data_IF_769187873698
#
_entry.id   IF_769187873698
#
_cell.length_a   1.000
_cell.length_b   1.000
_cell.length_c   1.000
_cell.angle_alpha   90.00
_cell.angle_beta   90.00
_cell.angle_gamma   90.00
#
_symmetry.space_group_name_H-M   'P 1'
#
loop_
_entity.id
_entity.type
_entity.pdbx_description
1 polymer ?
#
# COMPACT_ATOMS: atom_id res chain seq x y z
N UNK A 1 -17.09 -6.97 8.66
CA UNK A 1 -18.48 -7.10 8.01
C UNK A 1 -19.63 -7.65 7.67
N UNK A 2 -19.57 -8.51 6.46
CA UNK A 2 -20.59 -9.09 6.18
C UNK A 2 -20.58 -10.34 6.48
N UNK A 3 -19.43 -11.28 6.72
CA UNK A 3 -19.64 -12.51 8.10
C UNK A 3 -20.01 -12.03 9.27
N UNK A 4 -19.92 -10.49 10.34
CA UNK A 4 -20.47 -10.76 11.26
C UNK A 4 -21.83 -10.30 11.06
N UNK A 5 -22.44 -9.50 9.46
CA UNK A 5 -24.14 -9.84 9.65
C UNK A 5 -24.67 -11.04 9.30
N UNK A 6 -24.06 -11.63 8.77
CA UNK A 6 -24.74 -13.05 8.79
C UNK A 6 -24.45 -14.26 9.78
N UNK A 7 -23.56 -13.73 10.74
CA UNK A 7 -23.35 -14.37 12.30
C UNK A 7 -24.36 -13.62 12.94
N UNK A 8 -24.88 -12.89 12.86
CA UNK A 8 -25.86 -11.93 13.73
C UNK A 8 -25.22 -10.94 14.37
N UNK A 9 -23.81 -10.41 14.07
CA UNK A 9 -22.98 -9.98 15.73
C UNK A 9 -22.80 -8.66 15.23
N UNK A 10 -23.49 -8.04 13.76
CA UNK A 10 -23.64 -6.53 13.80
C UNK A 10 -24.74 -6.69 12.81
N UNK A 11 -26.05 -5.74 13.23
CA UNK A 11 -26.83 -5.09 12.41
C UNK A 11 -26.88 -4.95 11.59
N UNK A 12 -27.89 -4.98 10.20
CA UNK A 12 -28.06 -4.34 8.50
C UNK A 12 -28.02 -2.82 9.19
N UNK A 13 -28.94 -2.61 9.98
CA UNK A 13 -29.21 -0.97 10.64
C UNK A 13 -27.70 -0.47 11.00
N UNK A 14 -26.88 -0.74 12.23
CA UNK A 14 -26.01 -0.39 12.47
C UNK A 14 -24.20 -0.46 11.24
N UNK A 15 -24.53 -1.45 10.55
CA UNK A 15 -23.65 -1.16 9.22
C UNK A 15 -23.73 -0.36 8.19
N UNK A 16 -25.44 0.20 8.39
CA UNK A 16 -26.18 1.13 6.90
C UNK A 16 -25.00 2.78 7.61
N UNK A 17 -25.46 2.84 8.85
CA UNK A 17 -25.40 3.85 9.49
C UNK A 17 -23.39 3.86 9.40
N UNK A 18 -22.81 3.05 9.66
CA UNK A 18 -21.18 3.20 9.24
C UNK A 18 -20.94 3.50 8.20
N UNK A 19 -21.59 3.36 6.81
CA UNK A 19 -21.89 3.73 5.07
C UNK A 19 -22.37 4.83 5.00
N UNK A 20 -23.04 5.36 5.47
CA UNK A 20 -24.19 6.72 5.37
C UNK A 20 -24.55 7.92 6.02
N UNK A 21 -23.91 7.20 7.45
CA UNK A 21 -24.73 8.36 8.50
C UNK A 21 -26.08 8.70 8.68
N UNK A 22 -26.29 9.56 9.61
CA UNK A 22 -27.93 9.37 9.96
C UNK A 22 -28.74 10.19 8.80
N UNK A 23 -30.00 9.36 8.43
CA UNK A 23 -30.55 9.96 6.89
C UNK A 23 -31.80 10.76 7.27
N UNK A 24 -32.07 10.74 9.35
CA UNK A 24 -33.20 11.08 9.25
C UNK A 24 -33.35 13.11 9.19
N UNK A 25 -34.30 13.32 9.01
CA UNK A 25 -34.16 14.72 8.66
C UNK A 25 -35.36 15.69 9.97
N UNK A 26 -34.69 14.79 11.07
CA UNK A 26 -35.27 15.47 12.66
C UNK A 26 -34.10 15.82 12.82
N UNK A 27 -34.38 17.37 13.37
CA UNK A 27 -33.54 18.23 13.66
C UNK A 27 -33.21 17.82 15.08
N UNK A 28 -31.71 18.14 15.53
CA UNK A 28 -30.99 17.65 16.81
C UNK A 28 -31.42 19.03 18.14
N UNK A 29 -31.71 18.74 19.23
CA UNK A 29 -32.04 19.51 20.00
C UNK A 29 -30.85 20.47 20.30
N UNK A 30 -31.08 21.46 21.47
CA UNK A 30 -29.67 22.38 21.27
C UNK A 30 -28.72 22.08 21.82
N UNK A 31 -27.71 22.51 21.48
CA UNK A 31 -26.52 21.68 21.63
C UNK A 31 -25.88 21.84 23.55
N UNK A 32 -25.82 20.79 23.84
CA UNK A 32 -25.39 21.07 25.26
C UNK A 32 -23.93 21.73 25.75
N UNK A 33 -23.35 21.62 24.77
CA UNK A 33 -22.05 23.17 25.05
C UNK A 33 -21.70 23.26 23.61
N UNK A 34 -20.88 24.91 23.44
CA UNK A 34 -20.34 25.13 22.08
C UNK A 34 -19.20 24.56 21.44
N UNK A 35 -18.19 23.81 22.04
CA UNK A 35 -17.44 23.25 21.78
C UNK A 35 -17.83 22.26 20.68
N UNK A 36 -19.00 21.50 20.67
CA UNK A 36 -19.62 21.04 20.33
C UNK A 36 -20.15 21.25 19.08
N UNK A 37 -19.30 20.21 17.80
CA UNK A 37 -19.59 20.72 16.12
C UNK A 37 -20.65 20.41 15.84
N UNK A 38 -21.91 21.21 15.24
CA UNK A 38 -23.07 20.65 14.81
C UNK A 38 -22.67 19.49 13.65
N UNK A 39 -22.24 19.26 12.56
CA UNK A 39 -22.20 17.82 12.34
C UNK A 39 -22.20 16.36 13.42
N UNK A 40 -20.84 16.77 14.41
CA UNK A 40 -20.99 15.46 15.65
C UNK A 40 -22.58 15.81 15.81
N UNK A 41 -23.09 16.89 16.97
CA UNK A 41 -24.23 16.59 17.32
C UNK A 41 -25.20 16.41 16.51
N UNK A 42 -25.25 16.27 15.33
CA UNK A 42 -26.43 16.00 14.68
C UNK A 42 -26.09 14.58 14.07
N UNK A 43 -24.84 13.88 13.81
CA UNK A 43 -24.71 12.60 13.28
C UNK A 43 -25.02 11.87 14.92
N UNK A 44 -24.74 12.34 15.98
CA UNK A 44 -24.58 11.71 17.10
C UNK A 44 -26.66 11.26 17.75
N UNK A 45 -26.93 12.65 17.49
CA UNK A 45 -28.95 12.91 17.50
C UNK A 45 -29.64 11.52 16.45
N UNK A 46 -28.58 11.68 15.44
CA UNK A 46 -29.32 10.98 14.23
C UNK A 46 -29.00 8.86 14.46
N UNK A 47 -27.54 8.75 15.41
CA UNK A 47 -27.57 7.15 15.50
C UNK A 47 -28.30 6.89 16.87
N UNK A 48 -29.12 7.69 17.94
CA UNK A 48 -30.06 7.68 18.70
C UNK A 48 -30.93 6.59 18.16
N UNK A 49 -31.63 7.16 16.92
CA UNK A 49 -32.73 6.56 16.34
C UNK A 49 -32.39 5.38 15.15
N UNK A 50 -31.36 4.52 14.99
CA UNK A 50 -30.93 3.75 14.44
C UNK A 50 -31.24 2.37 15.42
N UNK A 51 -31.07 2.13 16.78
CA UNK A 51 -31.66 1.46 17.68
C UNK A 51 -31.36 1.84 19.16
N UNK A 52 -32.41 0.99 20.15
CA UNK A 52 -32.21 1.23 21.35
C UNK A 52 -31.56 1.47 22.18
N UNK A 53 -29.83 0.74 21.68
CA UNK A 53 -28.61 1.03 22.38
C UNK A 53 -28.28 1.99 22.02
N UNK A 54 -28.38 2.73 21.72
CA UNK A 54 -27.98 4.31 21.55
C UNK A 54 -28.97 5.33 22.18
N UNK A 55 -30.14 5.15 22.08
CA UNK A 55 -31.19 6.25 22.60
C UNK A 55 -30.52 7.16 23.90
N UNK A 56 -29.50 6.68 24.83
CA UNK A 56 -29.31 7.36 26.08
C UNK A 56 -28.24 8.53 25.74
N UNK A 57 -27.43 8.30 24.28
CA UNK A 57 -26.12 8.72 24.20
C UNK A 57 -26.26 10.19 24.06
N UNK A 58 -27.38 10.85 23.60
CA UNK A 58 -27.51 12.19 23.54
C UNK A 58 -28.20 13.06 24.95
N UNK A 59 -28.92 11.74 25.37
CA UNK A 59 -29.52 12.13 26.45
C UNK A 59 -28.81 12.79 27.87
N UNK A 60 -27.80 11.22 27.77
CA UNK A 60 -26.74 11.65 28.88
C UNK A 60 -25.15 12.37 28.73
N UNK A 61 -25.15 12.63 27.13
CA UNK A 61 -24.42 13.52 27.02
C UNK A 61 -24.03 14.71 27.71
N UNK A 62 -25.09 15.64 27.67
CA UNK A 62 -25.12 16.91 28.63
C UNK A 62 -25.09 16.59 30.13
N UNK A 63 -24.84 15.43 30.69
CA UNK A 63 -24.59 15.20 32.33
C UNK A 63 -22.67 15.08 31.91
N UNK A 64 -22.06 14.89 30.82
CA UNK A 64 -20.49 14.19 30.56
C UNK A 64 -20.20 14.73 29.90
N UNK A 65 -20.22 16.32 29.65
CA UNK A 65 -19.67 17.25 28.53
C UNK A 65 -17.68 17.00 28.73
N UNK A 66 -17.22 17.10 29.51
CA UNK A 66 -16.27 17.18 29.95
C UNK A 66 -15.48 15.52 29.10
N UNK A 67 -15.82 14.79 29.50
CA UNK A 67 -15.56 13.68 28.87
C UNK A 67 -15.85 13.72 27.82
N UNK A 68 -16.81 13.74 26.94
CA UNK A 68 -16.66 14.04 25.74
C UNK A 68 -15.70 14.84 24.73
N UNK A 69 -15.55 15.74 25.43
CA UNK A 69 -14.23 16.69 25.25
C UNK A 69 -13.05 16.10 25.08
N UNK A 70 -13.16 15.70 26.31
CA UNK A 70 -11.87 14.74 26.28
C UNK A 70 -10.99 13.49 25.54
N UNK A 71 -12.87 13.24 24.81
CA UNK A 71 -12.70 12.17 23.97
C UNK A 71 -12.44 12.70 22.32
N UNK A 72 -13.17 14.39 22.19
CA UNK A 72 -13.12 14.39 20.77
C UNK A 72 -11.82 15.66 20.77
N UNK A 73 -10.97 15.99 21.60
CA UNK A 73 -9.35 16.03 21.73
C UNK A 73 -8.15 15.38 21.55
N UNK A 74 -8.82 13.85 21.91
CA UNK A 74 -7.56 13.33 22.22
C UNK A 74 -7.24 12.76 20.72
N UNK A 75 -5.71 12.62 20.89
CA UNK A 75 -5.12 11.91 19.41
C UNK A 75 -5.85 10.48 19.46
N UNK A 76 -6.19 10.01 20.32
CA UNK A 76 -6.65 8.63 20.58
C UNK A 76 -7.89 8.25 21.03
N UNK A 77 -9.08 8.67 20.57
CA UNK A 77 -10.49 8.95 21.24
C UNK A 77 -10.64 7.57 21.57
N UNK A 78 -10.92 6.33 20.82
CA UNK A 78 -11.48 5.24 20.79
C UNK A 78 -10.28 4.49 22.82
N UNK A 79 -9.24 4.43 22.83
CA UNK A 79 -8.70 4.36 24.21
C UNK A 79 -9.45 5.00 25.16
N UNK A 80 -10.13 5.74 25.26
CA UNK A 80 -10.89 6.72 26.23
C UNK A 80 -12.19 6.34 26.14
N UNK A 81 -12.43 6.09 24.91
CA UNK A 81 -14.00 5.71 24.95
C UNK A 81 -14.35 3.70 25.26
N UNK A 82 -12.74 3.11 25.51
CA UNK A 82 -13.10 2.27 25.76
C UNK A 82 -11.84 1.53 27.42
N UNK A 83 -11.80 2.95 27.84
CA UNK A 83 -10.91 2.77 28.95
C UNK A 83 -11.59 2.43 30.26
N UNK A 84 -10.97 1.94 31.21
CA UNK A 84 -11.72 1.55 32.84
C UNK A 84 -11.76 2.97 33.45
N UNK A 85 -13.47 3.27 33.81
CA UNK A 85 -12.93 4.89 34.54
C UNK A 85 -13.56 5.90 33.64
N UNK A 86 -13.21 5.96 31.90
CA UNK A 86 -13.03 6.87 31.96
C UNK A 86 -14.27 7.09 30.16
N UNK A 87 -14.76 5.66 30.29
CA UNK A 87 -16.03 4.90 28.87
C UNK A 87 -17.43 5.75 29.67
N UNK A 88 -17.66 6.86 28.67
CA UNK A 88 -19.32 7.11 28.97
C UNK A 88 -19.58 5.85 28.95
N UNK A 89 -20.91 6.39 30.37
CA UNK A 89 -22.26 5.61 31.00
C UNK A 89 -22.83 5.35 29.54
N UNK A 90 -23.44 5.83 28.75
CA UNK A 90 -23.97 5.57 27.64
C UNK A 90 -23.38 4.87 26.71
N UNK A 91 -22.05 4.45 27.20
CA UNK A 91 -21.57 3.29 25.64
C UNK A 91 -21.42 2.10 26.29
N UNK A 92 -21.74 1.65 27.95
CA UNK A 92 -20.70 0.50 28.93
C UNK A 92 -21.72 -0.37 27.84
N UNK A 93 -23.17 -0.91 27.26
CA UNK A 93 -23.79 -1.86 26.76
C UNK A 93 -23.31 -1.83 25.58
N UNK A 94 -22.49 -0.81 24.74
CA UNK A 94 -22.49 -1.17 23.07
C UNK A 94 -21.34 -1.87 23.02
N UNK A 95 -21.57 -3.07 21.98
CA UNK A 95 -20.60 -3.51 20.80
C UNK A 95 -19.65 -2.95 20.56
N UNK A 96 -18.13 -3.36 20.44
CA UNK A 96 -16.87 -2.71 19.68
C UNK A 96 -17.32 -2.34 17.95
N UNK A 97 -18.63 -2.51 17.65
CA UNK A 97 -18.61 -2.35 16.64
C UNK A 97 -19.75 -1.20 16.32
N UNK A 98 -20.07 -1.31 17.41
CA UNK A 98 -21.18 0.09 17.78
C UNK A 98 -20.25 1.33 18.41
N UNK A 99 -19.56 0.71 19.64
CA UNK A 99 -18.57 1.82 19.68
C UNK A 99 -17.61 2.78 18.36
N UNK A 100 -17.61 1.94 17.08
CA UNK A 100 -16.76 2.86 15.94
C UNK A 100 -18.16 3.88 15.57
N UNK A 101 -19.07 3.46 15.33
CA UNK A 101 -20.46 4.36 15.36
C UNK A 101 -20.34 5.64 15.74
N UNK A 102 -20.45 5.75 17.25
CA UNK A 102 -19.82 6.48 17.76
C UNK A 102 -18.67 7.39 17.61
N UNK A 103 -17.73 6.52 17.75
CA UNK A 103 -15.96 7.35 17.01
C UNK A 103 -16.64 8.08 15.63
N UNK A 104 -17.67 7.35 15.01
CA UNK A 104 -17.66 7.91 13.54
C UNK A 104 -18.74 8.91 13.32
N UNK A 105 -19.24 9.72 14.39
CA UNK A 105 -19.97 10.52 15.20
C UNK A 105 -18.85 11.68 15.42
N UNK A 106 -18.29 11.26 16.68
CA UNK A 106 -17.35 12.46 17.34
C UNK A 106 -15.52 13.02 16.43
N UNK A 107 -15.11 11.62 15.58
CA UNK A 107 -13.96 11.44 15.26
C UNK A 107 -13.58 11.05 13.91
N UNK A 108 -14.54 11.47 12.74
CA UNK A 108 -14.55 10.40 11.48
C UNK A 108 -13.37 10.30 11.08
N UNK A 109 -12.17 11.23 11.36
CA UNK A 109 -10.52 11.22 11.11
C UNK A 109 -10.29 9.67 11.78
N UNK A 110 -10.79 9.07 12.63
CA UNK A 110 -9.98 8.42 13.49
C UNK A 110 -10.79 6.65 13.62
N UNK A 111 -11.31 7.17 12.60
CA UNK A 111 -12.51 6.09 12.08
C UNK A 111 -11.74 4.61 11.53
N UNK A 112 -11.05 5.21 10.51
CA UNK A 112 -9.65 3.70 9.84
C UNK A 112 -9.36 3.27 10.89
N UNK A 113 -8.24 4.05 11.44
CA UNK A 113 -7.10 3.05 12.33
C UNK A 113 -8.46 2.53 13.53
N UNK A 114 -9.57 2.50 13.30
CA UNK A 114 -10.22 1.99 14.53
C UNK A 114 -10.90 0.91 13.99
N UNK A 115 -11.51 0.87 12.80
CA UNK A 115 -11.70 -0.41 11.70
C UNK A 115 -11.22 -1.35 11.44
N UNK A 116 -9.36 -0.65 11.21
CA UNK A 116 -8.09 -1.41 11.42
C UNK A 116 -8.08 -2.51 12.57
N UNK A 117 -7.96 -1.70 13.99
CA UNK A 117 -8.16 -2.55 14.66
C UNK A 117 -9.06 -3.33 15.03
N UNK A 118 -10.45 -3.22 15.09
CA UNK A 118 -11.36 -3.83 15.10
C UNK A 118 -11.64 -5.09 14.27
N UNK A 119 -10.92 -5.24 12.34
CA UNK A 119 -10.61 -5.84 11.97
C UNK A 119 -9.42 -7.39 12.00
N UNK A 120 -8.27 -5.91 13.16
CA UNK A 120 -7.18 -6.91 13.78
C UNK A 120 -7.48 -8.16 14.67
N UNK A 121 -8.65 -7.59 15.70
CA UNK A 121 -8.82 -8.02 17.33
C UNK A 121 -9.89 -9.37 16.98
N UNK A 122 -11.05 -9.01 15.48
CA UNK A 122 -11.44 -10.16 15.23
C UNK A 122 -11.10 -11.08 14.77
N UNK A 123 -10.26 -10.85 13.49
CA UNK A 123 -9.77 -11.58 11.88
C UNK A 123 -8.52 -12.23 12.21
N UNK A 124 -7.85 -11.32 12.95
CA UNK A 124 -6.32 -11.46 12.92
C UNK A 124 -5.42 -10.46 12.30
N UNK A 125 -4.25 -10.17 12.90
CA UNK A 125 -3.36 -8.99 12.24
C UNK A 125 -3.19 -9.42 10.64
N UNK A 126 -3.17 -10.51 10.07
CA UNK A 126 -2.57 -10.95 8.63
C UNK A 126 -4.35 -10.11 7.73
N UNK A 127 -5.47 -9.95 8.55
CA UNK A 127 -6.28 -9.38 8.04
C UNK A 127 -6.32 -8.02 7.49
N UNK A 128 -5.20 -7.03 8.02
CA UNK A 128 -4.87 -6.14 8.15
C UNK A 128 -3.62 -5.41 7.49
N UNK A 129 -2.96 -6.55 7.74
CA UNK A 129 -1.42 -6.28 7.14
C UNK A 129 -1.22 -6.78 5.39
N UNK A 130 -0.63 -6.12 4.67
CA UNK A 130 -0.51 -7.06 3.29
C UNK A 130 0.10 -7.80 3.63
N UNK A 131 -0.20 -9.27 2.74
CA UNK A 131 1.37 -10.09 2.56
C UNK A 131 2.27 -9.71 2.15
N UNK A 132 3.85 -10.23 2.24
CA UNK A 132 4.89 -10.07 1.70
C UNK A 132 4.52 -9.98 -0.19
N UNK A 133 4.81 -9.82 -1.01
CA UNK A 133 5.11 -9.85 -2.31
C UNK A 133 5.47 -11.37 -2.52
N UNK A 134 4.94 -12.63 -3.07
CA UNK A 134 5.14 -13.78 -2.87
C UNK A 134 5.12 -14.59 -4.35
N UNK A 135 5.90 -14.46 -4.89
CA UNK A 135 5.81 -15.48 -6.58
C UNK A 135 6.04 -16.64 -6.25
N UNK A 136 6.33 -17.29 -5.51
CA UNK A 136 6.28 -18.75 -5.37
C UNK A 136 4.79 -19.31 -4.69
N UNK A 137 4.10 -18.92 -3.88
CA UNK A 137 3.07 -19.02 -3.47
C UNK A 137 2.18 -19.24 -4.83
N UNK A 138 1.96 -17.90 -5.41
CA UNK A 138 1.39 -17.04 -6.89
C UNK A 138 1.41 -18.67 -7.95
N UNK A 139 2.63 -19.10 -8.24
CA UNK A 139 3.13 -20.06 -8.99
C UNK A 139 2.53 -21.32 -8.30
N UNK A 140 2.41 -21.14 -6.95
CA UNK A 140 1.97 -22.54 -6.99
C UNK A 140 0.55 -23.27 -6.78
N UNK A 141 -0.36 -21.69 -7.09
CA UNK A 141 -1.77 -21.80 -7.22
C UNK A 141 -2.07 -22.25 -8.58
N UNK A 142 -0.79 -21.53 -9.85
CA UNK A 142 -1.58 -21.75 -10.87
C UNK A 142 -1.05 -23.20 -11.45
N UNK A 143 -1.54 -22.99 -12.91
CA UNK A 143 -1.05 -24.22 -13.79
C UNK A 143 -0.70 -23.95 -14.89
N UNK A 144 -0.39 -24.81 -15.97
CA UNK A 144 -0.49 -25.05 -17.49
C UNK A 144 -0.88 -24.06 -18.28
N UNK A 145 -2.45 -23.72 -18.09
CA UNK A 145 -3.71 -23.46 -18.56
C UNK A 145 -4.06 -21.94 -17.96
N UNK A 146 -3.97 -22.23 -16.59
CA UNK A 146 -3.99 -20.93 -15.92
C UNK A 146 -2.72 -19.80 -15.75
N UNK A 147 -3.08 -18.84 -16.38
CA UNK A 147 -2.18 -17.48 -16.56
C UNK A 147 -1.53 -16.85 -15.02
N UNK A 148 -0.70 -16.33 -14.79
CA UNK A 148 -0.27 -15.24 -13.76
C UNK A 148 -0.51 -13.95 -14.27
N UNK A 149 -1.02 -12.95 -13.50
CA UNK A 149 -0.97 -11.68 -14.35
C UNK A 149 -0.65 -10.89 -12.80
N UNK A 150 0.29 -10.29 -13.39
CA UNK A 150 0.78 -9.30 -12.44
C UNK A 150 -0.05 -7.87 -12.44
N UNK A 151 -0.65 -7.44 -11.79
CA UNK A 151 -1.96 -6.08 -11.60
C UNK A 151 -0.45 -4.73 -11.52
N UNK A 152 -0.11 -3.87 -12.57
CA UNK A 152 1.21 -3.04 -12.22
C UNK A 152 0.56 -1.61 -11.49
N UNK A 153 1.06 -1.42 -10.18
CA UNK A 153 1.43 -0.01 -9.85
C UNK A 153 1.80 0.81 -10.61
N UNK A 154 1.70 2.43 -10.85
CA UNK A 154 2.71 3.30 -11.59
C UNK A 154 4.50 2.97 -10.73
N UNK A 155 5.13 2.97 -11.21
CA UNK A 155 6.30 2.80 -10.65
C UNK A 155 6.75 1.07 -9.75
N UNK A 156 5.98 0.23 -10.02
CA UNK A 156 6.11 -1.28 -10.11
C UNK A 156 6.52 -2.05 -11.23
N UNK A 157 7.82 -2.92 -11.27
CA UNK A 157 7.94 -3.43 -11.87
C UNK A 157 8.52 -4.99 -11.63
N UNK A 158 7.50 -6.08 -11.49
CA UNK A 158 8.09 -7.56 -11.22
C UNK A 158 8.68 -7.83 -11.68
N UNK A 159 9.34 -7.70 -13.25
CA UNK A 159 10.46 -8.54 -14.07
C UNK A 159 11.54 -8.76 -13.75
N UNK A 160 11.97 -8.11 -12.72
CA UNK A 160 13.47 -8.33 -12.00
C UNK A 160 13.05 -9.99 -10.65
N UNK A 161 11.98 -9.63 -10.00
CA UNK A 161 11.49 -10.90 -8.83
C UNK A 161 11.16 -11.69 -9.61
N UNK A 162 10.31 -12.23 -11.27
CA UNK A 162 10.16 -13.01 -11.89
C UNK A 162 11.48 -13.69 -12.57
N UNK A 163 12.17 -12.84 -13.06
CA UNK A 163 14.03 -13.29 -13.63
C UNK A 163 14.54 -14.05 -12.57
N UNK A 164 14.56 -13.52 -11.07
CA UNK A 164 15.19 -14.23 -10.33
C UNK A 164 14.06 -16.35 -9.96
N UNK A 165 13.05 -15.72 -10.03
CA UNK A 165 12.08 -16.72 -9.65
C UNK A 165 12.47 -17.76 -11.00
N UNK A 166 12.52 -17.41 -11.85
CA UNK A 166 12.76 -18.40 -12.98
C UNK A 166 14.19 -18.68 -13.02
N UNK A 167 15.33 -18.21 -12.34
CA UNK A 167 16.29 -19.17 -12.36
C UNK A 167 16.67 -20.12 -11.56
N UNK A 168 15.90 -19.46 -10.54
CA UNK A 168 15.46 -20.48 -9.34
C UNK A 168 15.40 -21.84 -9.72
N UNK A 169 14.06 -21.74 -10.34
CA UNK A 169 13.18 -22.99 -11.12
C UNK A 169 14.10 -23.76 -12.26
N UNK A 170 15.13 -23.19 -12.29
CA UNK A 170 16.09 -23.83 -14.13
C UNK A 170 15.11 -23.42 -15.28
N UNK A 171 14.30 -22.14 -15.13
CA UNK A 171 13.61 -21.65 -16.44
C UNK A 171 13.89 -20.59 -16.95
N UNK A 172 14.20 -20.78 -18.25
CA UNK A 172 14.34 -19.57 -19.10
C UNK A 172 12.97 -18.98 -19.37
N UNK A 173 12.18 -17.34 -19.49
CA UNK A 173 11.94 -16.89 -19.74
C UNK A 173 11.87 -15.50 -21.14
N UNK A 174 11.37 -16.08 -21.98
CA UNK A 174 10.78 -15.34 -23.21
C UNK A 174 9.73 -14.30 -23.03
N UNK A 175 10.17 -13.23 -23.12
CA UNK A 175 9.52 -12.01 -23.06
C UNK A 175 9.24 -11.02 -24.32
N UNK A 176 8.01 -10.65 -24.29
CA UNK A 176 7.45 -9.83 -25.55
C UNK A 176 7.04 -8.93 -24.92
N UNK A 177 7.23 -7.61 -25.13
CA UNK A 177 6.35 -6.70 -25.35
C UNK A 177 5.61 -6.10 -26.17
N UNK A 178 3.88 -6.22 -25.62
CA UNK A 178 2.76 -6.21 -26.54
C UNK A 178 2.68 -4.51 -26.66
N UNK A 179 2.41 -4.69 -28.23
CA UNK A 179 1.88 -3.46 -28.96
C UNK A 179 1.38 -3.96 -30.10
N UNK A 180 1.49 -2.73 -31.56
CA UNK A 180 0.79 -2.73 -32.87
C UNK A 180 2.37 -3.96 -33.19
N UNK A 181 1.36 -4.67 -34.21
CA UNK A 181 1.81 -6.36 -34.76
C UNK A 181 2.57 -7.23 -33.94
N UNK A 182 2.36 -7.40 -32.24
CA UNK A 182 3.11 -7.91 -32.01
C UNK A 182 2.31 -9.08 -31.48
N UNK A 183 0.94 -9.12 -32.61
CA UNK A 183 -0.03 -10.22 -31.78
C UNK A 183 0.49 -11.92 -32.47
N UNK A 184 0.86 -11.51 -33.80
CA UNK A 184 1.09 -13.25 -34.23
C UNK A 184 2.47 -13.77 -33.58
N UNK A 185 3.36 -13.10 -33.22
CA UNK A 185 4.64 -12.94 -32.35
C UNK A 185 4.24 -13.54 -31.46
N UNK A 186 3.38 -13.11 -30.25
CA UNK A 186 2.99 -13.87 -29.21
C UNK A 186 2.25 -15.01 -29.21
N UNK A 187 1.44 -15.26 -30.27
CA UNK A 187 1.13 -16.19 -30.76
C UNK A 187 1.79 -18.03 -31.05
N UNK A 188 3.06 -17.29 -31.94
CA UNK A 188 4.17 -18.28 -32.24
C UNK A 188 5.10 -18.87 -30.83
N UNK A 189 5.19 -17.62 -30.12
CA UNK A 189 6.16 -17.65 -29.06
C UNK A 189 5.37 -18.68 -28.03
N UNK A 190 4.37 -18.85 -27.31
CA UNK A 190 3.30 -19.78 -27.05
C UNK A 190 3.58 -20.76 -27.04
N UNK A 191 3.04 -21.34 -28.85
CA UNK A 191 2.78 -22.52 -29.88
C UNK A 191 4.20 -22.99 -28.98
N UNK A 192 5.96 -22.58 -29.50
CA UNK A 192 6.75 -23.35 -29.55
C UNK A 192 7.32 -23.22 -27.79
N UNK A 193 6.60 -22.60 -26.86
CA UNK A 193 6.99 -22.59 -25.24
C UNK A 193 5.73 -24.07 -24.59
N UNK A 194 4.56 -24.21 -25.17
CA UNK A 194 3.58 -25.36 -24.80
C UNK A 194 4.47 -26.94 -24.69
N UNK A 195 5.32 -27.20 -25.90
CA UNK A 195 5.74 -29.10 -25.44
C UNK A 195 7.55 -28.83 -24.69
N UNK A 196 7.59 -27.60 -25.24
CA UNK A 196 8.98 -27.66 -23.72
C UNK A 196 8.43 -27.43 -22.30
N UNK A 197 7.36 -27.10 -22.33
CA UNK A 197 6.99 -26.28 -20.79
C UNK A 197 7.81 -24.93 -20.52
N UNK A 198 8.05 -24.35 -21.42
CA UNK A 198 8.52 -22.68 -21.55
C UNK A 198 8.29 -21.88 -20.81
N UNK A 199 8.71 -20.79 -20.34
CA UNK A 199 7.64 -19.63 -19.92
C UNK A 199 7.90 -18.66 -20.42
N UNK A 200 6.69 -18.08 -20.58
CA UNK A 200 6.26 -16.79 -21.69
C UNK A 200 5.62 -15.51 -20.65
N UNK A 201 6.30 -14.22 -21.00
CA UNK A 201 6.08 -12.95 -20.58
C UNK A 201 5.59 -12.01 -21.48
N UNK A 202 4.49 -11.87 -21.47
CA UNK A 202 3.84 -10.96 -22.64
C UNK A 202 3.54 -9.76 -21.37
N UNK A 203 4.42 -8.66 -21.75
CA UNK A 203 3.98 -7.24 -21.07
C UNK A 203 3.37 -6.39 -21.64
N UNK A 204 2.62 -5.28 -21.22
CA UNK A 204 1.77 -4.62 -21.25
C UNK A 204 0.62 -4.33 -21.90
N UNK A 205 -0.12 -5.88 -21.29
CA UNK A 205 -1.28 -6.19 -22.20
C UNK A 205 -2.43 -5.10 -22.21
N UNK A 206 -2.95 -3.97 -21.27
CA UNK A 206 -3.37 -3.06 -21.54
C UNK A 206 -3.41 -2.02 -23.02
N UNK A 207 -2.00 -2.23 -23.34
CA UNK A 207 -1.50 -1.66 -24.17
C UNK A 207 -2.21 -1.82 -25.45
N UNK A 208 -2.75 -3.22 -25.86
CA UNK A 208 -2.89 -3.93 -26.83
C UNK A 208 -4.28 -5.35 -26.66
N UNK A 209 -5.21 -4.21 -25.81
CA UNK A 209 -6.74 -4.52 -25.70
C UNK A 209 -7.05 -4.72 -27.19
N UNK A 210 -6.77 -4.26 -28.45
CA UNK A 210 -7.77 -4.89 -29.96
C UNK A 210 -6.82 -6.85 -29.97
N UNK A 211 -6.10 -7.04 -29.29
CA UNK A 211 -5.72 -8.65 -29.13
C UNK A 211 -6.19 -9.30 -28.22
N UNK A 212 -6.22 -8.65 -27.34
CA UNK A 212 -6.30 -9.85 -25.80
C UNK A 212 -7.86 -10.71 -25.84
N UNK A 213 -8.76 -10.50 -26.50
CA UNK A 213 -10.00 -11.34 -27.39
C UNK A 213 -9.75 -12.42 -27.88
N UNK A 214 -8.53 -12.09 -28.75
CA UNK A 214 -7.51 -13.40 -29.50
C UNK A 214 -7.34 -14.82 -28.56
N UNK A 215 -6.21 -13.71 -27.81
CA UNK A 215 -5.67 -14.45 -26.11
C UNK A 215 -6.65 -15.40 -25.44
N UNK A 216 -8.02 -14.83 -25.17
CA UNK A 216 -9.09 -15.51 -24.15
C UNK A 216 -9.43 -16.48 -24.86
N UNK A 217 -9.38 -16.43 -26.87
CA UNK A 217 -10.14 -17.33 -27.47
C UNK A 217 -8.82 -18.64 -27.45
N UNK A 218 -7.25 -18.27 -27.41
CA UNK A 218 -6.97 -19.13 -27.36
C UNK A 218 -6.54 -20.14 -26.14
N UNK A 219 -6.75 -19.46 -24.96
CA UNK A 219 -6.51 -19.94 -23.40
C UNK A 219 -7.84 -20.72 -23.51
N UNK A 220 -8.99 -20.41 -24.27
CA UNK A 220 -10.10 -21.17 -24.07
C UNK A 220 -9.91 -22.36 -24.43
N UNK A 221 -9.62 -22.51 -25.83
CA UNK A 221 -9.52 -23.95 -26.82
C UNK A 221 -8.24 -24.33 -26.32
N UNK A 222 -7.23 -23.97 -25.34
CA UNK A 222 -6.04 -24.89 -24.94
C UNK A 222 -6.16 -26.00 -24.60
N UNK A 223 -5.98 -27.30 -25.24
CA UNK A 223 -5.85 -28.37 -24.98
C UNK A 223 -4.98 -28.81 -23.52
N UNK A 224 -4.65 -29.18 -22.50
CA UNK A 224 -4.04 -29.55 -21.37
C UNK A 224 -3.02 -30.29 -21.55
N UNK A 225 -3.59 -31.68 -22.74
CA UNK A 225 -2.71 -32.27 -22.78
C UNK A 225 -1.72 -32.20 -23.98
N UNK A 226 -1.84 -31.07 -24.76
CA UNK A 226 -0.82 -30.25 -25.57
C UNK A 226 0.45 -29.55 -25.16
N UNK A 227 0.00 -28.88 -23.27
CA UNK A 227 0.92 -27.89 -22.74
C UNK A 227 1.86 -28.58 -21.89
N UNK A 228 2.79 -28.85 -21.68
CA UNK A 228 3.84 -29.15 -20.60
C UNK A 228 2.66 -28.66 -19.36
N UNK A 229 2.91 -29.44 -18.20
CA UNK A 229 2.53 -28.92 -16.79
C UNK A 229 3.30 -27.87 -16.09
N UNK A 230 4.40 -27.68 -16.55
CA UNK A 230 5.83 -26.66 -16.36
C UNK A 230 5.26 -25.75 -17.23
N UNK A 231 4.97 -25.09 -18.07
CA UNK A 231 4.85 -23.94 -18.80
C UNK A 231 3.83 -22.95 -18.35
N UNK A 232 4.35 -21.95 -18.00
CA UNK A 232 3.57 -20.62 -17.57
C UNK A 232 3.45 -19.59 -18.39
N UNK A 233 1.95 -19.32 -18.62
CA UNK A 233 2.29 -18.03 -19.15
C UNK A 233 2.03 -16.57 -17.73
N UNK A 234 2.64 -15.45 -18.42
CA UNK A 234 2.84 -14.35 -17.21
C UNK A 234 2.70 -13.43 -18.01
N UNK A 235 1.38 -12.59 -17.62
CA UNK A 235 1.32 -11.19 -18.01
C UNK A 235 1.50 -10.12 -17.30
N UNK A 236 1.72 -8.94 -17.69
CA UNK A 236 1.38 -7.97 -16.97
C UNK A 236 0.65 -6.60 -17.62
N UNK A 237 0.12 -6.03 -16.75
CA UNK A 237 -1.01 -4.75 -17.21
C UNK A 237 -1.61 -3.95 -15.72
N UNK A 238 -1.50 -2.80 -16.39
CA UNK A 238 -2.84 -1.89 -15.42
C UNK A 238 -4.28 -2.16 -15.54
N UNK A 239 -4.53 -1.97 -15.04
CA UNK A 239 -5.81 -2.12 -14.37
C UNK A 239 -6.52 -1.10 -15.86
N UNK A 240 -7.50 -1.95 -16.47
CA UNK A 240 -8.21 -1.28 -17.53
C UNK A 240 -9.53 -2.04 -17.75
N UNK A 241 -10.64 -1.30 -18.17
CA UNK A 241 -11.93 -2.36 -18.37
C UNK A 241 -11.73 -2.54 -19.99
N UNK A 242 -10.56 -2.49 -20.49
CA UNK A 242 -10.53 -3.43 -22.21
C UNK A 242 -10.28 -4.71 -21.79
N UNK A 243 -9.34 -5.22 -20.54
CA UNK A 243 -8.87 -6.34 -20.55
C UNK A 243 -9.81 -7.26 -20.55
N UNK A 244 -10.06 -8.70 -20.57
CA UNK A 244 -10.62 -9.44 -21.25
C UNK A 244 -11.02 -10.12 -19.43
N UNK A 245 -12.21 -10.41 -19.35
CA UNK A 245 -12.60 -10.51 -17.97
C UNK A 245 -12.59 -12.28 -17.42
N UNK A 246 -12.79 -12.87 -18.32
CA UNK A 246 -12.45 -14.46 -18.76
C UNK A 246 -11.45 -15.02 -18.22
N UNK A 247 -10.13 -13.88 -19.05
CA UNK A 247 -8.47 -13.82 -18.65
C UNK A 247 -8.43 -13.78 -16.76
N UNK A 248 -9.24 -12.83 -16.35
CA UNK A 248 -9.25 -12.14 -15.17
C UNK A 248 -9.43 -13.23 -14.51
N UNK A 249 -10.69 -13.86 -14.21
CA UNK A 249 -11.57 -14.81 -13.66
C UNK A 249 -10.81 -15.88 -13.26
N UNK A 250 -9.94 -17.02 -14.52
CA UNK A 250 -9.02 -18.13 -15.03
C UNK A 250 -7.60 -17.67 -14.02
N UNK A 251 -7.09 -16.55 -13.98
CA UNK A 251 -5.73 -16.16 -13.42
C UNK A 251 -5.48 -16.29 -12.31
N UNK A 252 -4.48 -16.58 -12.01
CA UNK A 252 -4.16 -15.81 -10.56
C UNK A 252 -3.18 -14.77 -10.72
N UNK A 253 -3.86 -13.73 -9.95
CA UNK A 253 -3.77 -11.95 -9.84
C UNK A 253 -2.83 -11.65 -8.67
N UNK A 254 -1.78 -11.28 -9.08
CA UNK A 254 -0.61 -10.67 -8.12
C UNK A 254 -0.70 -9.30 -8.20
N UNK A 255 -0.80 -8.44 -7.23
CA UNK A 255 -0.64 -6.78 -7.55
C UNK A 255 0.73 -6.99 -6.08
N UNK A 256 1.62 -6.46 -6.95
CA UNK A 256 2.67 -5.31 -6.27
C UNK A 256 2.88 -4.09 -6.01
N UNK A 257 1.88 -3.94 -4.89
CA UNK A 257 1.48 -2.14 -4.58
C UNK A 257 3.20 -2.22 -3.59
N UNK A 258 3.45 -0.52 -3.91
CA UNK A 258 4.42 0.12 -3.17
C UNK A 258 4.19 0.01 -1.81
N UNK A 259 5.14 -0.60 -0.93
CA UNK A 259 4.58 -0.68 0.68
C UNK A 259 4.13 0.23 1.21
N UNK A 260 3.13 0.25 2.20
CA UNK A 260 2.42 1.69 2.84
C UNK A 260 3.25 1.55 4.30
N UNK A 261 3.30 3.11 4.38
CA UNK A 261 3.77 3.09 6.07
C UNK A 261 5.69 3.36 6.39
N UNK A 262 5.82 4.35 6.62
CA UNK A 262 7.37 4.32 6.96
C UNK A 262 8.33 2.91 7.08
N UNK A 263 7.96 2.00 7.74
CA UNK A 263 8.36 1.12 8.21
C UNK A 263 8.34 -0.10 7.26
N UNK A 264 7.34 -0.17 6.56
CA UNK A 264 6.95 -1.20 5.51
C UNK A 264 7.85 -0.85 4.55
N UNK A 265 8.05 0.34 3.90
CA UNK A 265 9.18 1.17 3.16
C UNK A 265 10.31 1.18 3.70
N UNK A 266 10.73 1.02 5.00
CA UNK A 266 12.47 0.41 5.45
C UNK A 266 12.56 -0.53 4.92
N UNK A 267 11.77 -1.38 5.58
CA UNK A 267 11.65 -3.29 5.45
C UNK A 267 12.01 -3.31 3.86
N UNK A 268 11.49 -2.94 3.16
CA UNK A 268 11.50 -3.41 1.35
C UNK A 268 12.87 -2.87 1.36
N UNK A 269 13.10 -1.63 1.32
CA UNK A 269 14.57 -1.09 1.12
C UNK A 269 15.74 -1.50 1.49
N UNK A 270 15.67 -2.57 2.23
CA UNK A 270 16.74 -3.54 3.07
C UNK A 270 17.05 -4.62 2.62
N UNK A 271 15.77 -5.18 1.95
CA UNK A 271 15.19 -6.06 1.36
C UNK A 271 15.89 -6.38 -0.60
N UNK A 272 16.57 -5.19 -0.82
CA UNK A 272 16.35 -4.97 -2.19
C UNK A 272 18.17 -5.40 -2.52
N UNK A 273 18.61 -5.64 -3.71
CA UNK A 273 19.71 -5.20 -4.32
C UNK A 273 19.85 -3.70 -4.72
N UNK A 274 21.02 -2.94 -4.08
CA UNK A 274 22.38 -3.92 -3.68
C UNK A 274 22.11 -4.04 -1.74
N UNK A 275 21.15 -3.43 -1.27
CA UNK A 275 21.16 -3.49 0.28
C UNK A 275 21.25 -4.39 0.83
N UNK A 276 20.43 -5.40 0.36
CA UNK A 276 20.43 -7.17 0.87
C UNK A 276 21.90 -7.88 0.59
N UNK A 277 22.54 -7.58 -0.66
CA UNK A 277 23.67 -8.59 -0.62
C UNK A 277 24.46 -7.94 0.53
N UNK A 278 25.44 -9.16 1.11
CA UNK A 278 26.12 -9.70 2.39
C UNK A 278 27.37 -8.22 1.57
N UNK A 279 27.88 -8.41 0.76
CA UNK A 279 28.99 -8.16 0.37
C UNK A 279 29.02 -6.49 0.34
N UNK A 280 27.97 -6.18 -0.61
CA UNK A 280 27.91 -4.70 -0.72
C UNK A 280 27.46 -4.12 1.19
N UNK A 281 26.71 -4.48 2.04
CA UNK A 281 26.28 -4.49 3.34
C UNK A 281 27.42 -4.30 3.75
N UNK A 282 28.06 -5.30 4.24
CA UNK A 282 29.33 -5.03 5.35
C UNK A 282 30.60 -5.14 4.73
N UNK A 283 31.22 -4.94 3.99
CA UNK A 283 32.30 -5.03 3.22
C UNK A 283 33.17 -3.14 3.03
N UNK A 284 31.96 -2.27 3.32
CA UNK A 284 32.86 -0.94 3.45
C UNK A 284 33.70 -1.07 4.19
N UNK A 285 34.76 0.43 3.72
CA UNK A 285 35.88 0.77 4.13
C UNK A 285 35.76 1.55 5.15
N UNK A 286 34.34 2.12 5.51
CA UNK A 286 34.26 3.03 6.84
C UNK A 286 32.17 2.21 7.04
N UNK A 287 32.44 1.63 7.25
CA UNK A 287 31.07 0.72 7.95
C UNK A 287 30.37 1.57 8.73
N UNK A 288 30.65 2.08 10.02
CA UNK A 288 29.97 2.68 10.53
C UNK A 288 28.87 4.12 9.65
N UNK A 289 30.01 4.71 9.31
CA UNK A 289 29.57 5.51 8.48
C UNK A 289 28.17 5.56 7.21
N UNK A 290 28.91 4.44 6.28
CA UNK A 290 28.53 3.76 5.58
C UNK A 290 27.03 3.60 5.71
N UNK A 291 26.82 2.80 7.42
CA UNK A 291 25.34 1.91 7.27
C UNK A 291 24.52 3.11 7.94
N UNK A 292 25.02 4.27 8.66
CA UNK A 292 23.87 5.11 9.27
C UNK A 292 23.61 6.09 8.29
N UNK A 293 24.60 5.98 7.27
CA UNK A 293 23.86 7.66 5.76
C UNK A 293 22.97 6.68 5.50
N UNK A 294 23.53 5.06 4.95
CA UNK A 294 22.58 4.12 4.11
C UNK A 294 21.26 4.33 4.97
N UNK A 295 20.82 4.06 6.29
CA UNK A 295 19.59 4.23 7.05
C UNK A 295 19.53 5.55 6.54
N UNK A 296 19.50 6.92 6.69
CA UNK A 296 19.36 8.11 6.67
C UNK A 296 18.58 8.17 4.89
N UNK A 297 19.67 7.68 4.23
CA UNK A 297 19.06 7.73 2.50
C UNK A 297 17.61 6.77 2.48
N UNK A 298 17.72 5.50 2.98
CA UNK A 298 16.59 4.50 3.16
C UNK A 298 15.03 5.27 4.04
N UNK A 299 15.59 5.83 4.87
CA UNK A 299 14.42 6.74 5.39
C UNK A 299 13.77 8.10 4.64
N UNK A 300 14.78 9.26 4.12
CA UNK A 300 14.60 9.61 3.13
C UNK A 300 13.79 9.41 2.27
N UNK A 301 13.95 8.22 1.65
CA UNK A 301 13.40 7.77 0.36
C UNK A 301 12.01 7.17 0.81
N UNK A 302 11.78 6.47 1.84
CA UNK A 302 10.25 6.44 2.78
C UNK A 302 9.54 7.52 2.95
N UNK A 303 10.11 8.66 3.56
CA UNK A 303 9.59 9.54 3.35
C UNK A 303 8.54 10.45 2.91
N UNK A 304 9.47 10.75 1.76
CA UNK A 304 9.36 11.34 0.20
C UNK A 304 8.24 10.21 -0.54
N UNK A 305 8.46 8.94 -0.25
CA UNK A 305 7.26 8.15 -0.77
C UNK A 305 6.02 8.02 -0.34
N UNK A 306 5.81 7.71 1.08
CA UNK A 306 4.86 8.22 2.18
C UNK A 306 4.51 10.09 1.83
N UNK A 307 5.06 10.97 1.59
CA UNK A 307 4.37 12.27 1.20
C UNK A 307 3.61 12.60 0.04
N UNK A 308 3.77 11.59 -0.67
CA UNK A 308 2.73 11.39 -2.36
C UNK A 308 1.41 10.82 -1.43
N UNK A 309 1.25 10.44 -0.30
CA UNK A 309 -0.34 10.56 0.39
C UNK A 309 -1.51 11.63 0.36
N UNK A 310 -0.25 12.84 0.93
CA UNK A 310 -1.12 13.91 1.49
C UNK A 310 -1.44 14.66 0.24
N UNK A 311 -1.73 14.67 -1.00
CA UNK A 311 -1.63 15.38 -2.16
C UNK A 311 -1.05 16.62 -1.93
N UNK A 312 -1.28 17.93 -2.41
CA UNK A 312 -0.61 19.27 -2.46
C UNK A 312 0.35 19.42 -1.09
N UNK A 313 -0.16 18.84 0.05
CA UNK A 313 0.17 19.25 1.46
C UNK A 313 1.69 18.23 1.17
N UNK A 314 1.95 17.31 0.44
CA UNK A 314 2.85 16.68 0.23
C UNK A 314 4.13 16.49 -0.51
N UNK A 315 3.28 16.98 -1.87
CA UNK A 315 3.63 17.51 -3.13
C UNK A 315 2.98 18.41 -4.11
N UNK A 316 3.30 18.89 -4.54
CA UNK A 316 2.47 19.82 -5.99
C UNK A 316 2.43 18.89 -6.72
N UNK A 317 2.90 18.22 -7.66
CA UNK A 317 3.13 17.18 -8.55
C UNK A 317 2.95 15.96 -8.07
N UNK A 318 2.62 15.01 -8.46
CA UNK A 318 2.52 13.16 -7.96
C UNK A 318 4.08 12.29 -8.26
N UNK A 319 5.23 13.76 -8.02
CA UNK A 319 6.43 12.25 -8.59
C UNK A 319 6.39 10.90 -8.45
N UNK A 320 6.89 10.20 -9.13
CA UNK A 320 7.15 8.51 -8.88
C UNK A 320 8.56 8.49 -8.63
N UNK A 321 8.48 8.58 -7.39
CA UNK A 321 10.23 8.04 -6.63
C UNK A 321 10.37 6.47 -6.59
N UNK A 322 11.21 6.00 -7.27
CA UNK A 322 11.53 4.58 -7.72
C UNK A 322 12.48 3.53 -6.87
N UNK A 323 12.07 2.74 -6.58
CA UNK A 323 13.44 1.41 -6.30
C UNK A 323 14.83 2.20 -6.92
N UNK A 324 14.72 2.79 -8.12
CA UNK A 324 16.33 2.62 -9.28
C UNK A 324 16.33 3.79 -8.19
N UNK A 325 16.37 5.18 -7.88
CA UNK A 325 16.89 5.65 -7.23
C UNK A 325 17.19 5.96 -6.29
N UNK A 326 16.58 5.05 -5.55
CA UNK A 326 17.03 4.60 -4.45
C UNK A 326 18.61 3.46 -4.51
N UNK A 327 18.47 2.78 -5.33
CA UNK A 327 19.72 1.85 -5.63
C UNK A 327 20.87 2.65 -5.89
N UNK A 328 20.43 3.72 -6.82
CA UNK A 328 22.02 4.67 -7.90
C UNK A 328 22.02 5.15 -6.29
N UNK A 329 21.77 6.01 -5.77
CA UNK A 329 21.94 6.66 -4.75
C UNK A 329 22.90 5.78 -3.63
N UNK A 330 22.32 4.48 -3.38
CA UNK A 330 23.10 3.62 -2.35
C UNK A 330 24.31 3.04 -2.71
N UNK A 331 24.83 2.93 -3.83
CA UNK A 331 25.54 2.80 -4.68
C UNK A 331 26.59 3.92 -5.02
N UNK A 332 26.28 4.94 -5.37
CA UNK A 332 27.19 6.00 -4.88
C UNK A 332 27.86 6.42 -3.50
N UNK A 333 26.47 6.31 -2.77
CA UNK A 333 26.86 6.55 -1.27
C UNK A 333 27.99 5.99 -0.98
N UNK A 334 27.98 4.24 -1.29
CA UNK A 334 29.33 3.57 -1.18
C UNK A 334 30.78 3.68 -1.69
N UNK A 335 30.38 4.10 -3.28
CA UNK A 335 31.53 4.66 -3.99
C UNK A 335 32.11 5.72 -3.45
N UNK A 336 31.33 6.73 -2.36
CA UNK A 336 31.93 8.13 -2.26
C UNK A 336 32.53 7.75 -0.58
N UNK A 337 31.79 7.05 -0.28
CA UNK A 337 32.81 6.24 1.59
C UNK A 337 33.72 5.91 1.37
N UNK A 338 34.04 4.84 0.38
CA UNK A 338 35.02 4.03 0.48
C UNK A 338 36.00 4.80 -0.11
N UNK A 339 36.02 5.91 -1.15
CA UNK A 339 36.66 6.87 -1.95
C UNK A 339 37.28 7.44 -0.72
N UNK A 340 36.11 8.30 0.28
CA UNK A 340 37.16 8.94 0.92
C UNK A 340 36.95 8.72 2.83
N UNK A 341 37.14 7.17 3.45
CA UNK A 341 36.83 6.52 4.16
C UNK A 341 36.76 7.63 5.66
N UNK A 342 37.68 8.89 5.62
CA UNK A 342 37.94 9.72 7.00
C UNK A 342 37.40 10.80 6.80
N UNK A 343 36.19 11.22 5.89
CA UNK A 343 36.04 12.57 5.61
C UNK A 343 34.95 12.44 4.12
N UNK A 344 33.47 12.23 4.65
CA UNK A 344 32.55 12.02 4.21
C UNK A 344 32.10 13.41 3.54
N UNK A 345 32.00 13.35 2.59
CA UNK A 345 31.56 14.67 1.01
C UNK A 345 29.98 14.71 1.59
N UNK A 346 29.76 15.19 2.09
CA UNK A 346 28.09 15.82 2.09
C UNK A 346 27.63 16.81 0.98
N UNK A 347 28.36 17.62 0.51
CA UNK A 347 28.16 18.44 -0.36
C UNK A 347 27.42 17.72 -1.71
N UNK A 348 28.79 16.60 -1.97
CA UNK A 348 28.87 15.60 -3.20
C UNK A 348 27.75 14.76 -2.91
N UNK A 349 27.70 14.12 -1.81
CA UNK A 349 26.57 13.06 -1.75
C UNK A 349 24.68 13.84 -1.39
N UNK A 350 24.95 14.70 -1.11
CA UNK A 350 23.33 16.14 -1.31
C UNK A 350 23.39 16.06 -2.80
N UNK A 351 24.48 16.24 -3.35
CA UNK A 351 24.13 16.93 -4.55
C UNK A 351 24.29 15.58 -5.50
N UNK A 352 24.29 14.73 -5.71
CA UNK A 352 23.92 13.60 -6.25
C UNK A 352 22.71 12.88 -6.06
N UNK A 353 21.96 12.65 -4.93
CA UNK A 353 21.06 12.53 -4.47
C UNK A 353 20.35 13.27 -4.72
N UNK A 354 20.39 14.79 -4.23
CA UNK A 354 19.00 15.58 -4.21
C UNK A 354 18.95 16.28 -5.56
N UNK A 355 19.83 16.67 -6.44
CA UNK A 355 19.70 17.43 -8.06
C UNK A 355 19.67 16.40 -8.72
N UNK A 356 20.98 15.19 -8.59
CA UNK A 356 20.98 13.74 -10.15
C UNK A 356 19.94 13.06 -9.80
N UNK A 357 19.95 12.04 -8.83
CA UNK A 357 18.91 11.40 -8.37
C UNK A 357 16.92 11.17 -8.63
N UNK A 358 17.00 11.99 -7.05
CA UNK A 358 15.65 12.42 -7.22
C UNK A 358 15.40 13.81 -7.65
N UNK A 359 16.05 14.67 -7.79
CA UNK A 359 15.90 16.02 -8.13
C UNK A 359 15.37 16.12 -9.72
N UNK A 360 16.06 14.91 -10.68
CA UNK A 360 15.79 14.86 -12.03
C UNK A 360 14.34 14.44 -12.11
N UNK A 361 13.97 14.06 -11.15
CA UNK A 361 12.07 13.86 -11.34
C UNK A 361 11.20 15.14 -10.79
N UNK A 362 11.92 16.01 -10.34
CA UNK A 362 11.14 16.84 -9.85
C UNK A 362 11.31 18.30 -10.72
N UNK A 363 10.25 18.75 -11.23
CA UNK A 363 9.73 19.69 -12.13
C UNK A 363 9.72 21.32 -11.66
N UNK A 364 8.54 21.19 -10.57
CA UNK A 364 7.88 22.62 -9.56
C UNK A 364 9.34 22.97 -8.39
N UNK A 365 9.82 23.91 -9.00
CA UNK A 365 10.86 24.42 -8.34
C UNK A 365 10.35 24.79 -6.63
N UNK A 366 9.28 24.82 -5.91
CA UNK A 366 8.68 24.76 -4.92
C UNK A 366 8.75 23.31 -4.41
N UNK A 367 8.77 22.54 -5.07
CA UNK A 367 8.80 20.91 -4.80
C UNK A 367 10.49 20.11 -4.58
N UNK A 368 11.04 21.13 -5.52
CA UNK A 368 12.46 21.09 -5.53
C UNK A 368 12.93 21.22 -4.37
N UNK A 369 12.84 22.83 -4.10
CA UNK A 369 12.97 23.25 -2.22
C UNK A 369 12.85 22.40 -1.45
N UNK A 370 12.18 21.88 -1.53
CA UNK A 370 11.26 20.61 -0.28
C UNK A 370 12.22 19.76 -0.57
N UNK A 371 12.36 18.75 -1.51
CA UNK A 371 13.22 17.91 -1.70
C UNK A 371 14.68 18.02 -1.12
N UNK A 372 15.19 18.89 -1.84
CA UNK A 372 16.44 19.55 -1.36
C UNK A 372 16.90 19.57 0.20
N UNK A 373 15.39 20.48 0.91
CA UNK A 373 15.50 20.51 2.45
C UNK A 373 15.41 19.65 3.38
N UNK A 374 14.42 18.29 2.78
CA UNK A 374 14.54 17.08 3.34
C UNK A 374 15.73 16.40 3.47
N UNK A 375 16.41 16.35 2.11
CA UNK A 375 17.50 15.36 1.75
C UNK A 375 18.59 15.74 3.10
N UNK A 376 18.56 17.36 3.05
CA UNK A 376 19.57 18.18 3.47
C UNK A 376 19.57 17.58 5.32
N UNK A 377 18.63 17.64 6.33
CA UNK A 377 18.00 16.83 7.19
C UNK A 377 18.82 15.73 7.30
N UNK A 378 18.71 14.63 6.35
CA UNK A 378 18.88 13.51 6.45
C UNK A 378 21.05 13.07 6.56
N UNK A 379 21.29 13.60 5.03
CA UNK A 379 22.59 13.92 4.71
C UNK A 379 23.04 14.94 5.42
N UNK A 380 23.10 15.11 6.80
CA UNK A 380 24.02 15.99 7.34
C UNK A 380 25.06 15.11 8.42
N UNK A 381 26.15 15.84 8.89
CA UNK A 381 27.07 15.17 10.26
C UNK A 381 26.06 15.08 11.53
N UNK A 382 24.69 16.02 11.49
CA UNK A 382 23.78 14.97 12.45
C UNK A 382 23.47 13.83 12.71
N UNK A 383 23.20 13.05 11.65
CA UNK A 383 23.34 11.64 11.01
C UNK A 383 24.55 10.91 11.18
N UNK A 384 25.18 11.24 11.74
CA UNK A 384 26.43 10.52 12.34
C UNK A 384 26.82 10.55 13.89
N UNK A 385 25.81 11.46 14.58
CA UNK A 385 25.71 11.18 15.72
C UNK A 385 24.76 10.68 16.85
N UNK A 386 24.85 9.77 17.83
CA UNK A 386 24.10 9.17 18.61
C UNK A 386 22.35 8.81 19.29
#
# INVERSE_FOLDING_TARGET
>A
MRLQIEFGTVSMADYRFLLTGGTSLDEPPAKPADWIPDRFWSELFKLGKVSEQYVNLAGTFAHHVETWKSIYDSPDPMRIMQGEGTRPDSMRELTRFQELLVLRCARPDRVLPAILNYVAETMGQKFVKPPPFDIAGSYSDSSNIAPLIFILSPGSDPSSALNMFAVEKGKEISSLSLGQGQGPKAEKLMEEAFPIGGWVLLQNCHLFASWMPKLDKILETLDPKQVKPDFRLWLTSYPSDKFPVAILQNSVKITNEAPQGLRANMVGSYLMDPISNEDFFEKSLAPDYFKRLLYALCFFHAVIQERRLFGPLGWNIPYEFTQNDLRISARQLRMFIDESPEDVQFKAINYLAGECNYGGRVTEKQDRRLLMTLLADYYAEGALKD
#
